data_IF_134587208904
#
_entry.id   IF_134587208904
#
_cell.length_a   1.000
_cell.length_b   1.000
_cell.length_c   1.000
_cell.angle_alpha   90.00
_cell.angle_beta   90.00
_cell.angle_gamma   90.00
#
_symmetry.space_group_name_H-M   'P 1'
#
loop_
_entity.id
_entity.type
_entity.pdbx_description
1 polymer ?
#
# COMPACT_ATOMS: atom_id res chain seq x y z
N UNK A 1 47.61 49.58 -12.47
CA UNK A 1 47.65 48.00 -12.05
C UNK A 1 46.78 48.61 -10.65
N UNK A 2 46.28 49.09 -10.18
CA UNK A 2 45.43 49.38 -8.75
C UNK A 2 43.85 49.18 -9.55
N UNK A 3 43.68 49.57 -10.87
CA UNK A 3 42.24 49.32 -11.26
C UNK A 3 41.99 47.97 -11.95
N UNK A 4 42.70 47.26 -12.10
CA UNK A 4 42.81 45.36 -12.45
C UNK A 4 42.30 45.08 -10.98
N UNK A 5 43.28 44.97 -10.35
CA UNK A 5 43.04 44.34 -8.54
C UNK A 5 41.02 44.57 -8.36
N UNK A 6 40.94 45.76 -8.37
CA UNK A 6 39.33 47.04 -8.15
C UNK A 6 38.41 45.79 -9.07
N UNK A 7 38.71 45.76 -10.18
CA UNK A 7 37.47 44.81 -11.26
C UNK A 7 37.71 43.59 -10.78
N UNK A 8 38.65 43.05 -10.49
CA UNK A 8 39.31 41.73 -9.85
C UNK A 8 38.00 41.46 -8.76
N UNK A 9 38.11 42.21 -7.27
CA UNK A 9 37.30 41.97 -6.14
C UNK A 9 36.53 42.32 -6.71
N UNK A 10 35.94 42.69 -7.72
CA UNK A 10 34.51 43.16 -7.73
C UNK A 10 33.77 42.35 -8.04
N UNK A 11 34.62 41.28 -9.19
CA UNK A 11 33.79 40.12 -9.95
C UNK A 11 33.96 38.94 -9.10
N UNK A 12 34.80 39.38 -8.26
CA UNK A 12 35.00 38.29 -6.93
C UNK A 12 33.64 38.51 -5.76
N UNK A 13 32.98 39.62 -5.84
CA UNK A 13 31.64 40.08 -4.50
C UNK A 13 30.90 39.27 -5.56
N UNK A 14 30.70 39.87 -6.66
CA UNK A 14 29.74 39.26 -7.57
C UNK A 14 29.32 37.67 -7.79
N UNK A 15 30.50 37.22 -7.81
CA UNK A 15 30.55 35.63 -8.04
C UNK A 15 29.90 34.95 -6.21
N UNK A 16 30.69 35.42 -5.57
CA UNK A 16 30.11 35.04 -4.08
C UNK A 16 28.83 35.45 -3.69
N UNK A 17 27.87 36.73 -4.16
CA UNK A 17 26.59 36.73 -4.07
C UNK A 17 25.64 36.05 -4.64
N UNK A 18 26.24 35.23 -6.08
CA UNK A 18 25.39 34.84 -6.84
C UNK A 18 25.72 33.21 -5.99
N UNK A 19 25.98 32.55 -5.35
CA UNK A 19 26.44 31.23 -4.58
C UNK A 19 25.20 31.43 -3.55
N UNK A 20 24.70 32.89 -2.58
CA UNK A 20 23.66 32.69 -1.73
C UNK A 20 22.44 32.44 -2.13
N UNK A 21 22.06 33.02 -3.59
CA UNK A 21 21.00 32.50 -3.82
C UNK A 21 19.71 31.55 -4.17
N UNK A 22 20.40 30.12 -3.83
CA UNK A 22 19.94 29.42 -4.21
C UNK A 22 19.49 28.31 -3.31
N UNK A 23 18.96 28.69 -2.21
CA UNK A 23 18.78 27.74 -1.26
C UNK A 23 16.88 27.53 -1.01
N UNK A 24 16.19 28.29 -1.27
CA UNK A 24 15.00 28.57 -1.60
C UNK A 24 14.06 27.62 -3.11
N UNK A 25 15.09 27.47 -4.00
CA UNK A 25 14.46 26.65 -5.21
C UNK A 25 14.69 24.98 -4.81
N UNK A 26 15.12 24.49 -4.11
CA UNK A 26 15.35 23.41 -3.47
C UNK A 26 14.77 22.70 -2.53
N UNK A 27 13.87 23.64 -1.76
CA UNK A 27 12.91 23.15 -0.81
C UNK A 27 11.28 23.20 -1.61
N UNK A 28 10.76 22.06 -1.42
CA UNK A 28 9.57 21.39 -2.25
C UNK A 28 8.53 22.52 -1.21
N UNK A 29 7.89 23.20 -1.87
CA UNK A 29 6.46 23.95 -1.83
C UNK A 29 6.20 23.24 -0.35
N UNK A 30 6.36 22.73 0.78
CA UNK A 30 5.75 22.27 2.36
C UNK A 30 4.29 22.17 2.05
N UNK A 31 3.17 23.11 1.09
CA UNK A 31 2.22 23.39 1.19
C UNK A 31 1.30 22.43 0.19
N UNK A 32 2.37 21.50 -0.85
CA UNK A 32 2.02 20.27 -1.75
C UNK A 32 2.63 18.80 -1.56
N UNK A 33 3.17 18.68 -0.14
CA UNK A 33 4.06 17.74 0.21
C UNK A 33 2.83 17.39 1.20
N UNK A 34 1.66 16.36 1.15
CA UNK A 34 1.11 15.86 2.13
C UNK A 34 2.25 15.05 3.01
N UNK A 35 2.45 15.59 4.35
CA UNK A 35 3.13 15.12 5.60
C UNK A 35 2.95 13.59 5.50
N UNK A 36 3.02 12.47 6.10
CA UNK A 36 2.48 11.02 6.36
C UNK A 36 1.43 11.08 7.98
N UNK A 37 1.93 12.49 8.44
CA UNK A 37 1.16 12.82 9.95
C UNK A 37 -0.32 13.90 9.49
N UNK A 38 0.06 14.41 8.28
CA UNK A 38 -1.20 15.17 7.55
C UNK A 38 -2.02 14.66 6.88
N UNK A 39 -2.52 13.37 6.55
CA UNK A 39 -2.62 12.68 5.62
C UNK A 39 -4.39 12.65 5.53
N UNK A 40 -4.67 12.77 6.93
CA UNK A 40 -6.08 12.68 7.31
C UNK A 40 -6.46 13.49 8.54
N UNK A 41 -7.11 14.66 8.05
CA UNK A 41 -7.23 16.08 9.23
C UNK A 41 -8.27 16.31 8.82
N UNK A 42 -9.81 15.85 8.00
CA UNK A 42 -10.61 15.91 7.79
C UNK A 42 -11.64 14.40 7.42
N UNK A 43 -12.50 14.16 8.04
CA UNK A 43 -13.39 13.16 7.32
C UNK A 43 -13.50 12.35 6.02
N UNK A 44 -13.74 13.61 5.20
CA UNK A 44 -13.05 13.33 3.42
C UNK A 44 -12.63 12.47 2.75
N UNK A 45 -11.16 12.65 3.87
CA UNK A 45 -10.08 12.09 3.89
C UNK A 45 -9.92 10.83 4.10
N UNK A 46 -10.70 10.98 5.53
CA UNK A 46 -11.03 8.93 5.79
C UNK A 46 -11.52 8.17 4.86
N UNK A 47 -12.43 8.27 3.94
CA UNK A 47 -13.12 8.33 2.93
C UNK A 47 -11.81 8.26 1.50
N UNK A 48 -11.11 9.07 1.36
CA UNK A 48 -10.42 8.97 0.37
C UNK A 48 -9.07 7.92 0.81
N UNK A 49 -8.61 7.60 1.86
CA UNK A 49 -8.15 7.11 1.94
C UNK A 49 -8.50 5.53 1.91
N UNK A 50 -9.46 5.16 2.34
CA UNK A 50 -10.38 3.82 1.94
C UNK A 50 -10.59 3.66 0.33
N UNK A 51 -10.69 4.58 -0.15
CA UNK A 51 -10.83 4.55 -2.13
C UNK A 51 -9.02 4.34 -2.36
N UNK A 52 -8.22 4.02 -1.82
CA UNK A 52 -6.92 3.91 -2.03
C UNK A 52 -6.78 2.76 -1.60
N UNK A 53 -7.49 1.65 -0.80
CA UNK A 53 -7.51 0.63 -0.69
C UNK A 53 -8.30 -0.33 -1.59
N UNK A 54 -9.43 0.63 -2.06
CA UNK A 54 -10.50 -0.05 -3.00
C UNK A 54 -9.60 -0.14 -4.29
N UNK A 55 -8.73 0.69 -4.93
CA UNK A 55 -8.25 1.19 -5.63
C UNK A 55 -6.86 0.11 -6.10
N UNK A 56 -6.28 -0.56 -5.20
CA UNK A 56 -5.32 -1.58 -4.55
C UNK A 56 -6.13 -2.92 -5.16
N UNK A 57 -7.54 -3.43 -4.21
CA UNK A 57 -7.74 -4.08 -4.53
C UNK A 57 -8.20 -4.68 -6.07
N UNK A 58 -8.54 -3.85 -7.22
CA UNK A 58 -8.97 -3.16 -8.46
C UNK A 58 -7.74 -4.58 -8.99
N UNK A 59 -6.46 -4.09 -8.71
CA UNK A 59 -5.61 -5.14 -9.17
C UNK A 59 -4.98 -6.18 -8.73
N UNK A 60 -5.62 -6.99 -8.23
CA UNK A 60 -5.72 -8.83 -7.43
C UNK A 60 -7.14 -9.38 -7.90
N UNK A 61 -8.03 -8.62 -7.73
CA UNK A 61 -9.47 -9.28 -8.32
C UNK A 61 -9.35 -9.92 -9.17
N UNK A 62 -8.86 -9.61 -10.45
CA UNK A 62 -8.74 -9.89 -11.71
C UNK A 62 -7.71 -11.05 -11.47
N UNK A 63 -6.77 -10.92 -11.01
CA UNK A 63 -5.67 -12.10 -10.77
C UNK A 63 -5.89 -13.41 -9.59
N UNK A 64 -6.99 -12.99 -8.89
CA UNK A 64 -7.50 -13.87 -7.86
C UNK A 64 -8.78 -14.77 -9.26
N UNK A 65 -9.33 -14.27 -9.63
CA UNK A 65 -10.39 -15.16 -10.88
C UNK A 65 -9.50 -15.97 -11.74
N UNK A 66 -8.83 -15.26 -12.24
CA UNK A 66 -8.31 -15.78 -13.24
C UNK A 66 -6.76 -17.09 -13.19
N UNK A 67 -6.73 -17.15 -11.64
CA UNK A 67 -5.47 -17.87 -11.10
C UNK A 67 -6.49 -19.28 -10.06
N UNK A 68 -7.75 -18.85 -9.79
CA UNK A 68 -8.68 -19.77 -9.57
C UNK A 68 -9.66 -20.79 -10.42
N UNK A 69 -10.37 -19.81 -11.37
CA UNK A 69 -11.13 -20.03 -12.02
C UNK A 69 -10.68 -20.79 -13.43
N UNK A 70 -9.02 -20.58 -14.40
CA UNK A 70 -8.77 -21.39 -15.04
C UNK A 70 -8.35 -22.88 -14.49
N UNK A 71 -7.44 -22.74 -12.96
CA UNK A 71 -7.35 -24.21 -12.94
C UNK A 71 -8.37 -25.00 -12.11
N UNK A 72 -9.99 -24.39 -12.18
CA UNK A 72 -10.93 -24.58 -12.00
C UNK A 72 -11.61 -25.36 -13.32
N UNK A 73 -11.15 -25.52 -14.14
CA UNK A 73 -10.92 -25.24 -16.18
C UNK A 73 -13.23 -24.56 -15.99
N UNK A 74 -13.27 -23.29 -15.45
CA UNK A 74 -14.16 -22.29 -15.48
C UNK A 74 -14.27 -21.77 -16.25
N UNK A 75 -12.99 -21.29 -17.15
CA UNK A 75 -12.00 -20.75 -18.27
C UNK A 75 -11.52 -21.27 -19.05
N UNK A 76 -11.56 -21.28 -20.19
CA UNK A 76 -11.27 -21.44 -21.22
C UNK A 76 -10.04 -20.53 -22.23
N UNK A 77 -8.89 -20.77 -22.66
CA UNK A 77 -8.15 -20.13 -23.36
C UNK A 77 -8.67 -19.84 -24.75
N UNK A 78 -8.56 -18.70 -24.99
CA UNK A 78 -9.36 -18.46 -26.73
C UNK A 78 -7.53 -17.96 -27.35
N UNK A 79 -7.60 -18.02 -28.83
CA UNK A 79 -6.41 -17.77 -29.54
C UNK A 79 -5.57 -16.27 -29.18
N UNK A 80 -6.20 -15.48 -28.21
CA UNK A 80 -5.85 -14.20 -27.94
C UNK A 80 -5.28 -13.92 -26.57
N UNK A 81 -5.60 -14.97 -25.46
CA UNK A 81 -5.03 -15.47 -23.92
C UNK A 81 -3.66 -15.62 -24.03
N UNK A 82 -3.18 -14.52 -23.27
CA UNK A 82 -1.66 -14.17 -22.56
C UNK A 82 -1.14 -15.84 -22.14
N UNK A 83 0.39 -15.91 -23.14
CA UNK A 83 0.81 -17.11 -22.84
C UNK A 83 1.04 -17.66 -21.27
N UNK A 84 1.22 -16.57 -20.31
CA UNK A 84 0.90 -16.67 -18.65
C UNK A 84 -0.24 -17.23 -18.77
N UNK A 85 -1.74 -17.17 -19.10
CA UNK A 85 -3.09 -17.85 -18.49
C UNK A 85 -2.84 -19.44 -19.15
N UNK A 86 -1.81 -19.61 -20.09
CA UNK A 86 -2.19 -20.82 -20.47
C UNK A 86 -1.36 -21.45 -20.09
N UNK A 87 -0.04 -21.30 -19.49
CA UNK A 87 0.63 -22.20 -18.17
C UNK A 87 -0.64 -22.24 -17.18
N UNK A 88 -1.19 -21.62 -16.35
CA UNK A 88 -2.22 -21.75 -15.15
C UNK A 88 -3.53 -22.56 -15.47
N UNK A 89 -3.76 -22.75 -16.93
CA UNK A 89 -4.48 -23.43 -17.94
C UNK A 89 -3.98 -24.91 -17.75
N UNK A 90 -3.04 -25.31 -18.26
CA UNK A 90 -2.19 -26.55 -18.51
C UNK A 90 -1.67 -27.29 -17.43
N UNK A 91 -1.59 -26.51 -16.32
CA UNK A 91 -1.46 -26.91 -15.09
C UNK A 91 0.27 -26.71 -14.57
N UNK A 92 0.81 -25.93 -15.68
CA UNK A 92 2.29 -26.09 -15.29
C UNK A 92 2.46 -26.06 -13.79
N UNK A 93 3.73 -26.86 -13.59
CA UNK A 93 4.54 -26.72 -12.17
C UNK A 93 5.14 -25.56 -11.92
N UNK A 94 5.87 -25.05 -12.77
CA UNK A 94 6.83 -24.09 -12.35
C UNK A 94 5.96 -22.95 -12.58
N UNK A 95 5.42 -21.60 -11.99
CA UNK A 95 5.00 -20.55 -12.09
C UNK A 95 5.42 -19.67 -12.05
N UNK A 96 7.02 -19.90 -11.17
CA UNK A 96 8.41 -18.95 -11.70
C UNK A 96 8.00 -17.66 -12.53
N UNK A 97 7.90 -16.38 -12.22
CA UNK A 97 7.87 -15.41 -12.98
C UNK A 97 6.72 -14.85 -14.01
N UNK A 98 5.85 -15.43 -13.51
CA UNK A 98 4.33 -15.80 -13.83
C UNK A 98 3.67 -14.92 -13.16
N UNK A 99 2.68 -13.63 -14.17
CA UNK A 99 2.13 -12.33 -13.14
C UNK A 99 0.94 -12.34 -12.50
N UNK A 100 0.16 -13.62 -12.81
CA UNK A 100 -0.84 -13.83 -12.05
C UNK A 100 -0.49 -14.48 -11.09
N UNK A 101 0.47 -15.33 -10.86
CA UNK A 101 0.62 -16.36 -9.70
C UNK A 101 1.83 -15.61 -8.80
N UNK A 102 2.29 -14.67 -8.40
CA UNK A 102 2.83 -13.84 -7.57
C UNK A 102 2.05 -12.92 -7.25
N UNK A 103 2.35 -12.87 -5.45
CA UNK A 103 1.00 -12.99 -4.50
C UNK A 103 1.70 -10.93 -4.14
N UNK A 104 2.63 -10.28 -4.22
CA UNK A 104 3.52 -9.46 -3.96
C UNK A 104 2.07 -8.14 -3.67
N UNK A 105 1.25 -8.26 -5.07
CA UNK A 105 -0.13 -7.31 -4.72
C UNK A 105 -1.21 -7.30 -3.65
N UNK A 106 -1.44 -8.57 -3.83
CA UNK A 106 -1.64 -8.86 -2.18
C UNK A 106 -1.41 -8.05 -1.06
N UNK A 107 -0.15 -8.19 -0.66
CA UNK A 107 0.63 -7.77 0.49
C UNK A 107 0.35 -6.44 0.57
N UNK A 108 0.19 -6.22 -0.89
CA UNK A 108 0.17 -4.32 -0.81
C UNK A 108 -1.08 -3.76 -0.30
N UNK A 109 -2.26 -4.61 -0.40
CA UNK A 109 -3.73 -4.15 0.01
C UNK A 109 -3.52 -4.28 1.24
N UNK A 110 -2.98 -5.39 1.82
CA UNK A 110 -2.89 -5.89 3.02
C UNK A 110 -2.16 -4.72 3.85
N UNK A 111 -1.11 -4.32 3.36
CA UNK A 111 -0.31 -3.01 4.17
C UNK A 111 -0.89 -1.93 4.07
N UNK A 112 -1.94 -1.46 2.85
CA UNK A 112 -2.69 -0.44 2.86
C UNK A 112 -3.99 -0.28 3.80
N UNK A 113 -4.34 -1.44 3.90
CA UNK A 113 -5.60 -1.72 4.98
C UNK A 113 -4.83 -1.39 6.86
N UNK A 114 -3.31 -1.78 7.29
CA UNK A 114 -3.04 -1.74 8.11
C UNK A 114 -2.31 -0.41 8.33
N UNK A 115 -1.74 0.23 7.35
CA UNK A 115 -1.38 2.12 7.36
C UNK A 115 -2.63 2.82 7.22
N UNK A 116 -3.79 2.43 6.62
CA UNK A 116 -4.89 2.93 6.79
C UNK A 116 -5.59 3.41 8.30
N UNK A 117 -5.72 1.97 8.89
CA UNK A 117 -6.64 1.76 9.89
C UNK A 117 -5.85 2.73 11.16
N UNK A 118 -4.29 2.36 10.79
CA UNK A 118 -3.29 3.22 11.76
C UNK A 118 -3.96 4.74 11.74
N UNK A 119 -4.07 5.73 10.43
CA UNK A 119 -4.24 6.55 10.40
C UNK A 119 -5.79 6.90 11.31
N UNK A 120 -6.48 6.26 10.72
CA UNK A 120 -8.09 6.40 10.90
C UNK A 120 -7.89 6.79 12.73
N UNK A 121 -7.01 5.65 13.20
CA UNK A 121 -6.98 5.97 14.42
C UNK A 121 -6.65 7.27 15.41
N UNK A 122 -5.34 7.52 14.59
CA UNK A 122 -4.67 8.78 15.21
C UNK A 122 -5.85 10.07 14.80
N UNK A 123 -6.35 10.32 13.39
CA UNK A 123 -7.71 10.90 13.40
C UNK A 123 -8.36 11.55 14.22
N UNK A 124 -8.71 9.77 14.50
CA UNK A 124 -10.50 9.77 15.76
C UNK A 124 -9.75 9.98 17.14
N UNK A 125 -8.52 9.88 17.66
CA UNK A 125 -8.23 10.29 18.79
C UNK A 125 -7.44 11.58 18.70
N UNK A 126 -7.54 12.13 17.57
CA UNK A 126 -7.04 13.69 17.64
C UNK A 126 -8.60 14.84 17.01
N UNK A 127 -9.20 14.09 17.25
CA UNK A 127 -11.21 14.64 16.60
C UNK A 127 -12.04 14.04 17.51
N UNK A 128 -11.97 13.64 18.67
CA UNK A 128 -12.85 13.39 19.56
C UNK A 128 -14.44 13.56 19.71
N UNK A 129 -14.45 14.96 19.55
CA UNK A 129 -15.71 15.59 19.75
C UNK A 129 -15.95 16.05 18.09
N UNK A 130 -15.36 15.67 17.38
CA UNK A 130 -16.18 16.24 15.59
C UNK A 130 -15.90 15.13 14.77
N UNK A 131 -15.51 14.20 14.90
CA UNK A 131 -15.30 12.80 13.96
C UNK A 131 -16.33 12.03 14.14
N UNK A 132 -16.88 11.56 12.78
CA UNK A 132 -18.45 10.96 12.30
C UNK A 132 -18.21 9.49 12.81
N UNK A 133 -18.24 9.21 13.86
CA UNK A 133 -18.37 7.64 14.90
C UNK A 133 -18.79 6.75 13.97
N UNK A 134 -19.72 7.18 13.00
CA UNK A 134 -20.66 5.56 12.07
C UNK A 134 -19.96 5.77 11.06
N UNK A 135 -19.50 6.96 10.26
CA UNK A 135 -18.69 6.35 9.10
C UNK A 135 -16.84 6.35 9.44
N UNK A 136 -16.69 6.35 10.64
CA UNK A 136 -15.49 6.40 10.61
C UNK A 136 -15.45 4.47 11.04
N UNK A 137 -16.83 3.65 12.09
CA UNK A 137 -16.14 2.41 12.10
C UNK A 137 -17.09 2.09 11.01
N UNK A 138 -17.77 2.59 10.29
CA UNK A 138 -17.80 2.22 8.51
C UNK A 138 -16.52 1.46 7.64
N UNK A 139 -15.91 2.71 7.94
CA UNK A 139 -14.24 2.44 6.79
C UNK A 139 -13.59 1.39 7.40
N UNK A 140 -13.49 1.74 9.29
CA UNK A 140 -12.46 0.60 9.64
C UNK A 140 -13.09 -1.49 9.56
N UNK A 141 -14.15 -0.94 9.56
CA UNK A 141 -15.36 -2.37 8.98
C UNK A 141 -14.89 -3.30 8.12
N UNK A 142 -14.76 -2.16 6.60
CA UNK A 142 -14.76 -2.06 5.85
C UNK A 142 -13.11 -2.32 5.06
N UNK A 143 -12.38 -1.78 5.76
CA UNK A 143 -10.85 -2.23 5.09
C UNK A 143 -10.01 -3.52 6.09
N UNK A 144 -11.24 -3.87 7.24
CA UNK A 144 -10.80 -5.15 8.18
C UNK A 144 -11.73 -6.29 7.35
N UNK A 145 -12.61 -6.24 6.68
CA UNK A 145 -13.43 -6.91 5.36
C UNK A 145 -12.14 -7.58 4.63
N UNK A 146 -11.39 -6.10 4.07
CA UNK A 146 -10.70 -6.57 2.85
C UNK A 146 -9.68 -7.43 3.51
N UNK A 147 -9.33 -6.76 4.22
CA UNK A 147 -7.78 -7.51 5.17
C UNK A 147 -8.15 -9.06 4.88
N UNK A 148 -9.20 -9.42 5.64
CA UNK A 148 -9.27 -10.89 5.70
C UNK A 148 -9.66 -11.12 4.33
N UNK A 149 -10.46 -11.19 3.76
CA UNK A 149 -11.14 -10.95 2.34
C UNK A 149 -9.09 -11.75 1.33
N UNK A 150 -8.70 -10.44 1.36
CA UNK A 150 -7.25 -10.87 1.21
C UNK A 150 -6.21 -12.18 1.85
N UNK A 151 -6.01 -12.54 3.11
CA UNK A 151 -5.53 -13.40 3.86
C UNK A 151 -6.31 -14.57 3.20
N UNK A 152 -7.60 -14.68 3.02
CA UNK A 152 -8.52 -15.60 2.66
C UNK A 152 -8.23 -16.21 1.76
N UNK A 153 -7.91 -15.41 0.74
CA UNK A 153 -7.46 -15.71 -0.45
C UNK A 153 -6.14 -15.67 -0.95
N UNK A 154 -5.22 -15.79 -0.09
CA UNK A 154 -3.82 -15.79 -0.13
C UNK A 154 -3.77 -17.44 0.31
N UNK A 155 -4.49 -17.85 1.69
CA UNK A 155 -4.47 -19.21 2.07
C UNK A 155 -5.16 -20.17 1.08
N UNK A 156 -5.95 -19.75 0.18
CA UNK A 156 -6.99 -20.68 -0.50
C UNK A 156 -5.99 -20.83 -1.49
N UNK A 157 -4.94 -20.48 -2.36
CA UNK A 157 -4.35 -19.91 -3.26
C UNK A 157 -2.84 -20.79 -2.91
N UNK A 158 -2.41 -20.41 -2.33
CA UNK A 158 -0.90 -20.26 -1.96
C UNK A 158 -0.58 -21.64 -0.47
N UNK A 159 -1.87 -21.94 0.05
CA UNK A 159 -1.69 -22.95 1.18
C UNK A 159 -1.24 -21.96 2.51
N UNK A 160 -0.78 -20.75 2.53
CA UNK A 160 -0.35 -20.61 3.32
C UNK A 160 0.15 -19.22 2.88
N UNK A 161 0.22 -18.07 4.47
CA UNK A 161 0.88 -16.48 4.45
C UNK A 161 1.71 -15.75 5.00
N UNK A 162 2.41 -15.44 5.17
CA UNK A 162 3.04 -14.21 5.97
C UNK A 162 1.56 -13.02 6.62
N UNK A 163 1.89 -13.50 8.10
CA UNK A 163 0.63 -12.59 8.45
C UNK A 163 1.48 -11.19 9.00
N UNK A 164 0.70 -10.19 8.61
CA UNK A 164 1.44 -8.77 8.54
C UNK A 164 0.41 -8.05 9.77
N UNK A 165 0.37 -7.70 11.06
CA UNK A 165 -0.44 -7.24 11.74
C UNK A 165 -0.01 -5.43 11.83
N UNK A 166 1.11 -4.94 11.56
CA UNK A 166 1.47 -3.91 12.05
C UNK A 166 1.76 -2.87 10.64
N UNK A 167 1.40 -1.75 10.51
CA UNK A 167 1.99 -0.75 9.67
C UNK A 167 3.20 -1.11 9.14
N UNK A 168 3.88 -1.28 7.86
CA UNK A 168 5.64 -0.90 7.82
C UNK A 168 5.84 0.21 7.36
N UNK A 169 6.74 1.03 8.19
CA UNK A 169 6.83 2.10 8.33
C UNK A 169 8.99 2.52 7.59
N UNK A 170 9.50 1.36 7.39
CA UNK A 170 10.47 1.30 6.80
C UNK A 170 10.45 -0.09 6.29
N UNK A 171 11.95 -0.32 5.46
CA UNK A 171 12.50 -1.53 4.94
C UNK A 171 12.19 -2.77 6.20
N UNK A 172 11.56 -3.88 6.02
CA UNK A 172 11.47 -4.82 7.16
C UNK A 172 11.78 -5.96 6.13
N UNK A 173 12.78 -6.67 7.42
CA UNK A 173 12.70 -7.70 6.91
C UNK A 173 11.76 -9.59 7.29
N UNK A 174 11.68 -9.20 5.94
CA UNK A 174 10.16 -10.23 5.57
C UNK A 174 10.51 -11.67 6.32
N UNK A 175 11.25 -11.82 6.26
CA UNK A 175 11.92 -13.26 7.39
C UNK A 175 11.46 -13.59 8.69
N UNK A 176 10.86 -12.04 9.05
CA UNK A 176 10.51 -11.97 10.81
C UNK A 176 8.84 -11.96 11.03
N UNK A 177 8.26 -12.03 9.68
CA UNK A 177 6.82 -12.51 9.61
C UNK A 177 6.38 -14.40 10.18
N UNK A 178 5.96 -14.08 10.91
CA UNK A 178 5.09 -15.81 11.52
C UNK A 178 4.30 -15.90 10.02
N UNK A 179 5.00 -17.20 9.22
CA UNK A 179 3.73 -17.79 8.07
C UNK A 179 2.83 -18.29 9.05
N UNK A 180 1.27 -18.10 8.52
CA UNK A 180 0.55 -19.13 8.86
C UNK A 180 0.06 -19.82 7.91
N UNK A 181 -0.05 -20.84 8.05
CA UNK A 181 -0.97 -21.71 6.87
C UNK A 181 -2.82 -21.21 7.12
N UNK A 182 -3.24 -22.36 6.43
CA UNK A 182 -4.73 -21.84 6.12
C UNK A 182 -5.33 -22.39 7.35
N UNK A 183 -5.52 -22.99 8.37
CA UNK A 183 -6.13 -22.79 9.35
C UNK A 183 -5.93 -22.02 10.40
N UNK A 184 -4.53 -21.79 10.63
CA UNK A 184 -3.58 -19.95 11.41
C UNK A 184 -4.45 -19.56 10.56
N UNK A 185 -4.59 -19.38 9.45
CA UNK A 185 -4.94 -17.83 8.59
C UNK A 185 -6.52 -17.74 9.33
N UNK A 186 -7.58 -18.45 9.23
CA UNK A 186 -8.76 -18.88 9.69
C UNK A 186 -8.65 -18.20 10.99
N UNK A 187 -8.51 -18.80 11.85
CA UNK A 187 -7.86 -18.22 13.18
C UNK A 187 -7.61 -16.85 13.25
N UNK A 188 -6.46 -16.12 12.76
CA UNK A 188 -6.47 -14.85 12.95
C UNK A 188 -7.35 -14.17 12.41
N UNK A 189 -7.88 -14.62 11.37
CA UNK A 189 -8.69 -13.82 10.62
C UNK A 189 -10.38 -13.46 11.38
N UNK A 190 -10.75 -14.38 12.41
CA UNK A 190 -11.72 -14.66 12.76
C UNK A 190 -11.44 -13.76 14.19
N UNK A 191 -10.49 -14.08 14.87
CA UNK A 191 -9.77 -12.99 16.00
C UNK A 191 -9.45 -11.24 15.32
N UNK A 192 -9.00 -11.76 13.79
CA UNK A 192 -9.11 -9.77 13.69
C UNK A 192 -10.65 -9.15 13.53
N UNK A 193 -11.75 -10.08 12.82
CA UNK A 193 -12.89 -9.81 13.00
C UNK A 193 -14.04 -9.67 14.28
N UNK A 194 -13.37 -10.25 15.21
CA UNK A 194 -13.91 -10.10 16.35
C UNK A 194 -13.23 -9.41 17.23
N UNK A 195 -12.08 -8.70 17.51
CA UNK A 195 -11.32 -7.68 18.23
C UNK A 195 -10.90 -6.43 17.53
N UNK A 196 -11.35 -5.89 15.87
CA UNK A 196 -10.64 -5.13 15.38
C UNK A 196 -11.97 -3.93 15.29
N UNK A 197 -12.67 -3.92 15.73
CA UNK A 197 -14.08 -3.03 15.98
C UNK A 197 -13.72 -2.11 17.20
N UNK A 198 -12.86 -2.69 18.30
CA UNK A 198 -12.25 -2.07 19.90
C UNK A 198 -11.46 -1.27 19.63
#
# INVERSE_FOLDING_TARGET
>A
MKRIYMLRNLILGLVLMACASCTDFFEPNNDTILRGNDYMGENSELYSGFLGIVTKMQAVGDKAIYLTDTRAELLEPTEHTPGELYSLYNYDDDLSGNSYADPARYYDVIISCNDFMQKAKVYKDAHETTVDMDHYRGLISSALRVKTWIYLTLGKIYGQAAWIDDPLQSFVDFSKFEIKDLDGILDACENLLSTGFD
#
